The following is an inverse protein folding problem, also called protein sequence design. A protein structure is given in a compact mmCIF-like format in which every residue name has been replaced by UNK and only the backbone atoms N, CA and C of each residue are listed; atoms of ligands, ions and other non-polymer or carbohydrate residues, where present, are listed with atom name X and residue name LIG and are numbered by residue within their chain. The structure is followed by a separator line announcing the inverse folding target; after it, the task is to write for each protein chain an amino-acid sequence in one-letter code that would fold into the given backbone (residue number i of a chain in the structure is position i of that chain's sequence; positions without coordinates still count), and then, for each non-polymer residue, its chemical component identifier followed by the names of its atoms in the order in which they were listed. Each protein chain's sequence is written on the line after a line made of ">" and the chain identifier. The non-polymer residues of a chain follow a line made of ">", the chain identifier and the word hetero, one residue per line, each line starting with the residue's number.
data_IF_913170817724
#
_entry.id   IF_913170817724
#
_cell.length_a   1.000
_cell.length_b   1.000
_cell.length_c   1.000
_cell.angle_alpha   90.00
_cell.angle_beta   90.00
_cell.angle_gamma   90.00
#
_symmetry.space_group_name_H-M   'P 1'
#
loop_
_entity.id
_entity.type
_entity.pdbx_description
1 polymer ?
#
# COMPACT_ATOMS: atom_id res chain seq x y z
N UNK A 1 -4.93 -2.26 1.05
CA UNK A 1 -4.17 -0.42 0.65
C UNK A 1 -3.35 -0.90 1.62
N UNK A 2 -3.85 -0.36 3.44
CA UNK A 2 -2.66 -0.34 4.38
C UNK A 2 -1.75 -1.43 4.36
N UNK A 3 -2.13 -2.52 3.89
CA UNK A 3 -0.79 -3.75 4.02
C UNK A 3 0.05 -3.08 3.00
N UNK A 4 -0.37 -2.23 1.87
CA UNK A 4 0.30 -1.85 0.97
C UNK A 4 1.01 -1.34 1.16
N UNK A 5 0.65 0.31 1.65
CA UNK A 5 1.96 0.95 1.90
C UNK A 5 2.99 0.64 2.90
N UNK A 6 2.23 -0.20 3.83
CA UNK A 6 3.48 -0.82 4.85
C UNK A 6 4.74 -1.58 4.16
N UNK A 7 4.41 -1.94 2.87
CA UNK A 7 5.47 -2.75 1.92
C UNK A 7 6.44 -1.66 1.78
N UNK A 8 6.14 -0.42 1.27
CA UNK A 8 6.73 0.81 1.04
C UNK A 8 7.56 1.25 2.32
N UNK A 9 6.54 1.64 3.67
CA UNK A 9 7.13 2.16 4.27
C UNK A 9 8.38 1.23 5.50
N UNK A 10 8.32 -0.49 4.82
CA UNK A 10 9.55 -0.77 5.78
C UNK A 10 10.67 -0.92 4.16
N UNK A 11 10.50 -0.45 3.08
CA UNK A 11 11.38 -0.29 2.13
C UNK A 11 12.20 1.02 2.38
N UNK A 12 11.11 2.26 2.74
CA UNK A 12 12.00 3.59 2.75
C UNK A 12 12.97 3.12 4.67
N UNK A 13 12.46 2.85 5.07
CA UNK A 13 12.68 2.59 6.49
C UNK A 13 13.77 1.75 7.64
N UNK A 14 13.93 0.44 6.41
CA UNK A 14 14.88 -0.48 6.37
C UNK A 14 15.77 -1.26 5.53
N UNK A 15 15.53 0.07 4.59
CA UNK A 15 16.58 -0.62 3.57
C UNK A 15 17.12 -2.17 3.02
N UNK A 16 15.34 -2.72 3.07
CA UNK A 16 15.49 -4.16 2.97
C UNK A 16 15.04 -4.04 1.33
N UNK A 17 16.28 -4.79 0.43
CA UNK A 17 15.88 -5.08 -0.89
C UNK A 17 14.67 -6.14 -0.75
N UNK A 18 13.52 -5.43 -0.58
CA UNK A 18 12.07 -5.96 -1.00
C UNK A 18 11.96 -5.61 -2.07
N UNK A 19 11.99 -6.80 -2.83
CA UNK A 19 10.92 -6.50 -4.13
C UNK A 19 9.89 -6.34 -3.93
N UNK A 20 9.51 -4.90 -5.17
CA UNK A 20 8.36 -4.09 -4.97
C UNK A 20 7.68 -5.20 -5.72
N UNK A 21 6.79 -6.24 -5.51
CA UNK A 21 6.42 -7.31 -6.42
C UNK A 21 5.80 -7.04 -7.90
N UNK A 22 6.71 -7.01 -8.97
CA UNK A 22 6.32 -6.38 -10.22
C UNK A 22 4.88 -7.39 -11.12
N UNK A 23 3.87 -6.79 -11.27
CA UNK A 23 2.68 -7.15 -11.39
C UNK A 23 2.91 -7.52 -13.09
N UNK A 24 4.33 -7.84 -13.71
CA UNK A 24 4.16 -8.13 -15.15
C UNK A 24 4.53 -10.35 -15.11
N UNK A 25 5.09 -10.86 -14.16
CA UNK A 25 5.22 -11.87 -14.08
C UNK A 25 4.19 -12.61 -14.24
N UNK A 26 3.20 -11.83 -13.32
CA UNK A 26 1.89 -12.45 -13.17
C UNK A 26 0.92 -12.37 -14.06
N UNK A 27 1.30 -11.18 -14.70
CA UNK A 27 0.76 -11.34 -16.41
C UNK A 27 0.78 -12.28 -17.13
N UNK A 28 2.16 -12.51 -17.34
CA UNK A 28 2.75 -13.22 -18.36
C UNK A 28 2.15 -14.47 -17.88
N UNK A 29 2.15 -15.18 -16.04
CA UNK A 29 1.15 -16.60 -16.07
C UNK A 29 0.46 -16.03 -16.33
N UNK A 30 -0.81 -15.23 -16.06
CA UNK A 30 -2.09 -15.19 -16.71
C UNK A 30 -2.66 -15.65 -18.49
N UNK A 31 -1.49 -14.75 -19.13
CA UNK A 31 -1.57 -14.97 -20.75
C UNK A 31 -1.31 -16.28 -21.02
N UNK A 32 -0.48 -16.95 -20.63
CA UNK A 32 0.14 -18.42 -20.81
C UNK A 32 -1.40 -19.12 -20.58
N UNK A 33 -1.99 -18.96 -19.46
CA UNK A 33 -3.37 -19.93 -19.21
C UNK A 33 -4.42 -20.14 -20.30
N UNK A 34 -5.27 -21.11 -20.24
CA UNK A 34 -6.19 -21.27 -21.03
C UNK A 34 -7.60 -21.42 -20.25
N UNK A 35 -8.24 -20.58 -20.46
CA UNK A 35 -10.41 -20.45 -20.36
C UNK A 35 -10.59 -21.71 -20.11
N UNK A 36 -9.94 -22.62 -21.17
CA UNK A 36 -10.61 -24.15 -21.40
C UNK A 36 -10.04 -25.19 -20.10
N UNK A 37 -8.85 -24.95 -20.15
CA UNK A 37 -8.24 -25.98 -19.46
C UNK A 37 -8.23 -25.52 -17.80
N UNK A 38 -7.86 -24.46 -17.96
CA UNK A 38 -7.90 -23.72 -16.36
C UNK A 38 -8.49 -22.80 -16.03
N UNK A 39 -10.12 -22.46 -16.02
CA UNK A 39 -11.04 -21.41 -16.05
C UNK A 39 -10.73 -20.94 -14.26
N UNK A 40 -10.86 -21.93 -13.07
CA UNK A 40 -10.34 -21.27 -11.99
C UNK A 40 -9.56 -20.47 -11.55
N UNK A 41 -8.18 -21.04 -12.01
CA UNK A 41 -6.59 -20.51 -11.80
C UNK A 41 -6.81 -19.33 -12.78
N UNK A 42 -7.42 -18.81 -13.65
CA UNK A 42 -7.30 -17.84 -14.91
C UNK A 42 -7.87 -16.67 -13.74
N UNK A 43 -8.88 -17.34 -13.40
CA UNK A 43 -10.17 -16.40 -13.14
C UNK A 43 -9.31 -15.94 -11.83
N UNK A 44 -9.23 -16.24 -11.12
CA UNK A 44 -8.26 -16.01 -9.53
C UNK A 44 -7.64 -15.24 -9.56
N UNK A 45 -6.23 -15.30 -11.10
CA UNK A 45 -5.40 -14.30 -11.08
C UNK A 45 -5.59 -13.21 -11.99
N UNK A 46 -6.83 -13.24 -12.62
CA UNK A 46 -7.78 -12.15 -12.96
C UNK A 46 -8.24 -11.25 -12.26
N UNK A 47 -8.63 -11.72 -10.98
CA UNK A 47 -9.45 -10.76 -9.64
C UNK A 47 -7.95 -10.45 -8.77
N UNK A 48 -7.24 -11.43 -8.76
CA UNK A 48 -5.52 -10.46 -8.24
C UNK A 48 -5.10 -9.58 -9.02
N UNK A 49 -4.80 -9.63 -10.25
CA UNK A 49 -4.06 -8.53 -11.33
C UNK A 49 -5.21 -7.18 -10.93
N UNK A 50 -6.31 -7.34 -11.14
CA UNK A 50 -7.44 -6.42 -11.20
C UNK A 50 -7.35 -5.33 -9.82
N UNK A 51 -7.25 -6.17 -8.49
CA UNK A 51 -7.08 -5.73 -7.37
C UNK A 51 -5.79 -4.73 -7.09
N UNK A 52 -4.61 -5.83 -7.35
CA UNK A 52 -3.48 -4.80 -7.39
C UNK A 52 -2.83 -3.60 -8.55
N UNK A 53 -3.74 -4.02 -9.77
CA UNK A 53 -4.02 -2.83 -10.68
C UNK A 53 -4.99 -1.35 -9.54
N UNK A 54 -6.35 -1.88 -8.95
CA UNK A 54 -6.38 -0.59 -8.65
C UNK A 54 -5.43 -0.43 -7.45
N UNK A 55 -4.82 -1.18 -6.33
CA UNK A 55 -3.95 -0.52 -5.70
C UNK A 55 -2.79 0.36 -6.13
N UNK A 56 -2.23 -0.09 -7.74
CA UNK A 56 -1.62 1.09 -8.07
C UNK A 56 -2.28 2.62 -8.14
N UNK A 57 -3.30 2.59 -8.62
CA UNK A 57 -4.12 3.27 -9.39
C UNK A 57 -4.42 4.69 -7.74
N UNK A 58 -4.29 3.95 -6.83
CA UNK A 58 -4.86 4.50 -5.52
C UNK A 58 -3.23 5.12 -4.44
N UNK A 59 -2.06 4.21 -5.33
CA UNK A 59 -1.03 4.22 -4.81
C UNK A 59 -0.16 4.88 -5.92
N UNK A 60 0.18 6.25 -6.18
CA UNK A 60 0.30 6.76 -7.61
C UNK A 60 1.72 7.50 -7.43
N UNK A 61 1.79 8.14 -5.90
CA UNK A 61 2.97 8.88 -5.86
C UNK A 61 4.02 7.91 -4.89
N UNK A 62 3.47 6.65 -4.22
CA UNK A 62 4.60 6.40 -3.51
C UNK A 62 5.09 5.76 -4.36
N UNK A 63 4.37 4.87 -5.24
CA UNK A 63 5.23 3.82 -6.31
C UNK A 63 6.28 4.94 -7.49
N UNK A 64 5.54 6.39 -7.27
CA UNK A 64 6.64 6.89 -8.21
C UNK A 64 7.44 7.66 -7.54
N UNK A 65 7.83 8.22 -5.80
CA UNK A 65 8.76 8.22 -5.05
C UNK A 65 9.82 6.90 -5.52
N UNK A 66 9.17 5.45 -5.16
CA UNK A 66 9.78 4.24 -5.77
C UNK A 66 10.81 4.17 -6.71
N UNK A 67 10.20 4.47 -7.82
CA UNK A 67 10.86 4.44 -8.93
C UNK A 67 12.03 5.43 -9.12
N UNK A 68 11.54 6.84 -8.83
CA UNK A 68 12.65 7.71 -8.52
C UNK A 68 13.75 7.33 -7.44
N UNK A 69 13.90 6.76 -6.39
CA UNK A 69 14.36 6.34 -5.88
C UNK A 69 15.49 5.51 -6.35
N UNK A 70 14.69 4.34 -7.06
CA UNK A 70 15.43 2.88 -7.72
C UNK A 70 16.61 3.71 -8.84
N UNK A 71 15.67 4.20 -9.56
CA UNK A 71 16.24 5.29 -11.04
C UNK A 71 17.78 6.35 -10.56
N UNK A 72 17.08 6.64 -9.59
CA UNK A 72 18.25 8.00 -9.25
C UNK A 72 19.39 7.71 -8.33
N UNK A 73 18.81 6.57 -7.52
CA UNK A 73 19.95 6.49 -6.50
C UNK A 73 19.97 4.54 -6.34
N UNK A 74 19.78 4.24 -6.84
CA UNK A 74 20.03 2.54 -7.29
C UNK A 74 19.13 2.32 -6.10
N UNK A 75 18.84 2.55 -5.85
CA UNK A 75 17.72 1.84 -4.36
C UNK A 75 18.29 1.84 -3.15
N UNK A 76 19.85 3.02 -2.94
CA UNK A 76 20.06 2.91 -1.92
C UNK A 76 19.17 4.76 -1.24
N UNK A 77 18.41 4.24 -0.39
CA UNK A 77 17.57 5.06 0.40
C UNK A 77 18.54 6.13 1.21
N UNK A 78 18.40 7.67 1.22
CA UNK A 78 19.21 8.72 1.60
C UNK A 78 18.90 8.45 3.33
N UNK A 79 20.11 8.70 3.83
CA UNK A 79 19.44 9.04 5.59
C UNK A 79 18.93 10.20 5.70
N UNK A 80 18.93 11.12 5.35
CA UNK A 80 17.89 12.30 5.79
C UNK A 80 16.86 11.90 4.35
N UNK A 81 16.23 11.59 3.91
CA UNK A 81 14.96 10.89 3.26
C UNK A 81 14.29 9.35 4.36
N UNK A 82 15.06 9.02 4.86
CA UNK A 82 14.80 8.13 5.78
C UNK A 82 14.17 8.65 7.11
N UNK A 83 14.86 9.81 7.34
CA UNK A 83 13.78 10.81 8.55
C UNK A 83 12.93 11.49 8.33
N UNK A 84 12.70 12.14 7.20
CA UNK A 84 11.85 13.01 6.65
C UNK A 84 10.76 11.61 6.18
N UNK A 85 10.53 10.57 5.87
CA UNK A 85 9.90 9.61 5.52
C UNK A 85 9.52 9.10 7.03
N UNK A 86 10.34 8.98 7.58
CA UNK A 86 9.44 8.24 9.28
C UNK A 86 8.84 9.24 9.82
N UNK A 87 9.32 10.31 9.87
CA UNK A 87 8.25 11.69 10.33
C UNK A 87 7.14 12.05 10.01
N UNK A 88 6.43 11.87 8.72
CA UNK A 88 5.41 11.60 7.87
C UNK A 88 4.79 10.58 8.06
N UNK A 89 5.43 9.39 7.77
CA UNK A 89 4.25 8.51 7.96
C UNK A 89 4.38 7.57 8.98
N UNK A 90 5.64 7.27 10.10
CA UNK A 90 5.08 6.72 11.69
C UNK A 90 3.51 7.31 12.03
N UNK A 91 3.03 8.57 12.27
CA UNK A 91 1.72 8.46 12.28
C UNK A 91 0.65 7.55 11.88
N UNK A 92 0.80 7.31 10.56
CA UNK A 92 0.15 6.53 9.77
C UNK A 92 0.02 5.19 10.45
N UNK A 93 0.73 4.74 10.75
CA UNK A 93 0.70 3.04 11.42
C UNK A 93 -0.73 2.88 12.01
N UNK A 94 -1.12 3.88 12.92
CA UNK A 94 -2.32 3.64 13.87
C UNK A 94 -3.43 3.32 13.39
N UNK A 95 -3.41 3.91 11.69
CA UNK A 95 -4.46 3.75 11.38
C UNK A 95 -4.75 2.35 10.01
N UNK A 96 -3.36 2.21 9.78
CA UNK A 96 -3.11 0.92 9.35
C UNK A 96 -3.57 0.03 10.30
N UNK A 97 -2.81 -0.05 11.54
CA UNK A 97 -3.39 -1.10 12.29
C UNK A 97 -4.97 -1.17 12.72
N UNK A 98 -5.52 0.50 12.49
CA UNK A 98 -6.95 0.43 12.67
C UNK A 98 -7.57 -0.70 11.42
N UNK A 99 -6.88 -0.72 10.37
CA UNK A 99 -7.60 -1.36 8.97
C UNK A 99 -6.93 -2.68 8.92
N UNK A 100 -6.43 -3.38 9.96
CA UNK A 100 -6.19 -4.55 9.83
C UNK A 100 -6.96 -5.51 10.20
N UNK A 101 -6.84 -7.04 9.95
CA UNK A 101 -7.58 -7.90 10.84
C UNK A 101 -7.96 -7.83 11.75
N UNK A 102 -7.10 -8.04 12.89
CA UNK A 102 -6.76 -7.91 14.06
C UNK A 102 -8.24 -6.52 14.80
N UNK A 103 -8.26 -5.47 14.42
CA UNK A 103 -9.06 -4.19 14.74
C UNK A 103 -10.60 -5.47 14.55
N UNK A 104 -10.61 -5.69 12.92
CA UNK A 104 -12.06 -6.41 12.85
C UNK A 104 -12.51 -7.71 13.60
N UNK A 105 -11.39 -8.41 13.91
CA UNK A 105 -12.00 -9.14 14.61
C UNK A 105 -12.24 -8.62 15.91
N UNK A 106 -11.45 -8.22 16.96
CA UNK A 106 -11.95 -7.18 18.05
C UNK A 106 -13.50 -7.26 18.07
N UNK A 107 -14.04 -6.26 16.58
CA UNK A 107 -15.06 -5.82 16.79
C UNK A 107 -16.42 -6.52 16.69
N UNK A 108 -15.75 -7.87 15.65
CA UNK A 108 -16.86 -8.38 15.29
C UNK A 108 -16.80 -9.75 16.47
N UNK A 109 -16.10 -9.96 17.40
CA UNK A 109 -16.81 -10.95 18.91
C UNK A 109 -17.43 -9.76 20.16
N UNK A 110 -17.21 -8.60 19.85
CA UNK A 110 -18.16 -7.58 20.52
C UNK A 110 -19.51 -7.55 19.87
N UNK A 111 -19.39 -7.65 18.91
CA UNK A 111 -20.73 -7.60 18.03
C UNK A 111 -21.48 -9.24 18.03
N UNK A 112 -21.33 -10.18 18.43
CA UNK A 112 -21.27 -11.64 18.73
C UNK A 112 -21.70 -11.40 19.91
N UNK A 113 -20.94 -10.68 20.99
CA UNK A 113 -21.33 -11.48 22.36
C UNK A 113 -22.79 -10.34 22.49
N UNK A 114 -22.63 -9.16 22.05
CA UNK A 114 -23.62 -8.41 21.82
C UNK A 114 -25.05 -8.82 21.45
N UNK A 115 -24.92 -9.66 20.44
CA UNK A 115 -26.01 -10.95 20.34
C UNK A 115 -26.56 -10.12 18.57
N UNK A 116 -26.11 -8.77 18.34
CA UNK A 116 -26.32 -8.50 16.96
C UNK A 116 -25.46 -8.23 16.17
N UNK A 117 -24.93 -8.81 15.21
CA UNK A 117 -24.35 -8.95 13.82
C UNK A 117 -23.82 -7.44 13.28
N UNK A 118 -25.38 -7.43 12.83
CA UNK A 118 -25.35 -6.09 12.29
C UNK A 118 -25.04 -4.95 12.24
N UNK A 119 -24.32 -4.87 14.10
CA UNK A 119 -23.62 -3.72 14.43
C UNK A 119 -21.82 -3.82 13.59
N UNK A 120 -21.91 -4.82 13.79
CA UNK A 120 -20.31 -5.21 12.67
C UNK A 120 -20.27 -4.85 11.11
N UNK A 121 -20.55 -5.14 10.84
CA UNK A 121 -21.38 -5.34 9.24
C UNK A 121 -21.46 -3.43 8.84
N UNK A 122 -22.17 -2.48 10.00
CA UNK A 122 -22.33 -0.96 10.41
C UNK A 122 -20.90 -0.69 9.91
N UNK A 123 -20.45 -1.10 10.99
CA UNK A 123 -19.08 -0.39 11.31
C UNK A 123 -18.10 -0.64 9.89
N UNK A 124 -18.38 -1.80 9.77
CA UNK A 124 -16.69 -2.31 8.58
C UNK A 124 -17.62 -1.35 7.08
N UNK A 125 -19.00 -1.31 7.09
CA UNK A 125 -19.22 -0.32 5.88
C UNK A 125 -18.95 1.17 6.00
N UNK A 126 -19.57 1.71 7.56
CA UNK A 126 -19.03 2.70 7.51
C UNK A 126 -17.70 3.42 8.24
N UNK A 127 -17.85 2.99 9.53
CA UNK A 127 -16.12 3.40 9.97
C UNK A 127 -15.02 2.78 9.35
N UNK A 128 -14.84 1.73 9.05
CA UNK A 128 -13.54 1.27 8.30
C UNK A 128 -13.42 2.07 6.79
N UNK A 129 -14.00 1.97 6.25
CA UNK A 129 -14.56 2.51 4.78
C UNK A 129 -13.84 4.23 4.85
N UNK A 130 -14.41 5.31 5.96
CA UNK A 130 -14.36 6.03 6.04
C UNK A 130 -12.47 6.40 6.64
N UNK A 131 -11.98 5.55 7.56
CA UNK A 131 -10.83 5.77 8.05
C UNK A 131 -10.00 5.13 7.01
N UNK A 132 -10.43 3.97 5.94
CA UNK A 132 -9.40 3.55 4.79
C UNK A 132 -9.61 4.88 3.60
N UNK A 133 -10.83 5.88 3.34
CA UNK A 133 -10.75 6.89 2.62
C UNK A 133 -10.08 7.68 3.17
N UNK A 134 -9.87 8.68 4.28
CA UNK A 134 -8.70 9.17 4.71
C UNK A 134 -7.63 8.87 4.72
N UNK A 135 -6.99 7.45 5.09
CA UNK A 135 -5.71 6.89 4.84
C UNK A 135 -5.22 7.01 3.65
N UNK A 136 -5.71 6.91 3.04
CA UNK A 136 -5.53 6.72 1.39
C UNK A 136 -5.03 8.02 0.69
N UNK A 137 -6.02 9.35 1.27
CA UNK A 137 -5.77 10.33 0.73
C UNK A 137 -4.70 10.90 1.62
N UNK A 138 -4.30 10.82 2.97
CA UNK A 138 -3.35 11.44 3.47
C UNK A 138 -2.05 11.09 3.22
N UNK A 139 -2.17 9.39 2.90
CA UNK A 139 -0.93 8.45 2.27
C UNK A 139 -0.26 9.25 1.01
N UNK A 140 -1.50 9.57 0.12
CA UNK A 140 -1.27 9.51 -0.78
C UNK A 140 -0.18 10.88 -1.23
N UNK A 141 -1.33 12.45 -0.27
CA UNK A 141 -0.34 13.58 0.29
C UNK A 141 0.83 13.79 0.41
N UNK A 142 1.45 12.93 1.60
CA UNK A 142 2.62 12.86 1.99
C UNK A 142 3.48 12.67 1.15
N UNK A 143 3.45 11.40 0.41
CA UNK A 143 4.13 10.89 -0.49
C UNK A 143 4.69 11.80 -2.07
N UNK A 144 3.32 12.74 -2.61
CA UNK A 144 3.72 13.63 -2.75
C UNK A 144 4.51 14.39 -2.66
N UNK A 145 4.34 15.19 -1.48
CA UNK A 145 5.27 16.25 -0.61
C UNK A 145 7.17 15.39 -1.41
N UNK A 146 7.01 14.16 -0.74
CA UNK A 146 8.38 13.36 -0.16
C UNK A 146 8.76 13.13 -1.43
N UNK A 147 8.20 13.24 -2.97
CA UNK A 147 8.94 13.27 -4.47
C UNK A 147 9.22 14.35 -4.67
N UNK A 148 8.63 15.54 -4.24
CA UNK A 148 9.12 17.00 -4.45
C UNK A 148 10.34 16.88 -3.91
N UNK A 149 9.98 16.90 -2.28
CA UNK A 149 11.26 16.99 -1.59
C UNK A 149 12.77 16.25 -1.90
N UNK A 150 12.88 14.98 -2.64
CA UNK A 150 13.82 14.04 -2.81
C UNK A 150 14.15 15.08 -4.24
N UNK A 151 13.19 15.50 -4.84
CA UNK A 151 13.35 15.83 -6.39
C UNK A 151 14.35 17.21 -6.11
N UNK A 152 13.64 18.17 -5.26
CA UNK A 152 14.45 19.41 -5.36
C UNK A 152 15.83 19.31 -4.41
N UNK A 153 15.90 17.91 -3.12
CA UNK A 153 17.52 17.55 -2.80
C UNK A 153 18.30 17.41 -3.46
N UNK A 154 17.79 16.42 -4.67
CA UNK A 154 18.66 15.96 -6.03
C UNK A 154 19.41 17.17 -6.34
N UNK A 155 18.49 17.79 -7.19
CA UNK A 155 18.94 19.02 -7.61
C UNK A 155 19.79 19.96 -7.22
N UNK A 156 19.80 20.25 -5.78
CA UNK A 156 21.10 20.92 -4.96
C UNK A 156 21.90 20.27 -4.93
N UNK A 157 21.80 18.88 -5.15
CA UNK A 157 23.24 17.89 -4.77
C UNK A 157 24.48 18.04 -6.31
N UNK A 158 23.68 18.26 -6.94
CA UNK A 158 24.01 18.33 -8.65
C UNK A 158 25.04 19.77 -8.70
N UNK A 159 24.39 20.80 -8.45
CA UNK A 159 25.19 22.21 -8.14
C UNK A 159 26.24 22.20 -7.69
#
# INVERSE_FOLDING_TARGET
>A
MADYYRIFYLYFTQSKNKDIDDLNEVKETYSKLSWIKTPFRKFLLRVYINYTHQQHLLAKHVRSLYKYVEDNFRGNVQSWLIEEYRKFNKPMIKYQNILTTNTRMIVLFIAVFWGNILHYFLFELIVLNLVLIYFVIKEEKIHKYLFEFVKGKKEHLND
#
